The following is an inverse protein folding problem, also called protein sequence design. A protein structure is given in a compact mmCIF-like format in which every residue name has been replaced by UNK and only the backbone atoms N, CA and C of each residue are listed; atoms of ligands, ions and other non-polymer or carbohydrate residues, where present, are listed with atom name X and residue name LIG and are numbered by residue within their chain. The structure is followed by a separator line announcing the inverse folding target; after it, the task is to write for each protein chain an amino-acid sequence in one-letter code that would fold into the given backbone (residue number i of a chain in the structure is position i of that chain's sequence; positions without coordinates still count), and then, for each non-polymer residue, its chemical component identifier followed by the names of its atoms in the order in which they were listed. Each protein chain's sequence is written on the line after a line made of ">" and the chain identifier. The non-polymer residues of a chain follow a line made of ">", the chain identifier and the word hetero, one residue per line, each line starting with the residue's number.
data_IF_210747603244
#
_entry.id   IF_210747603244
#
_cell.length_a   1.000
_cell.length_b   1.000
_cell.length_c   1.000
_cell.angle_alpha   90.00
_cell.angle_beta   90.00
_cell.angle_gamma   90.00
#
_symmetry.space_group_name_H-M   'P 1'
#
loop_
_entity.id
_entity.type
_entity.pdbx_description
1 polymer ?
#
# COMPACT_ATOMS: atom_id res chain seq x y z
N UNK A 1 35.98 -18.16 -29.41
CA UNK A 1 34.32 -18.15 -29.69
C UNK A 1 33.74 -19.58 -29.16
N UNK A 2 33.26 -19.11 -28.56
CA UNK A 2 32.36 -20.61 -28.32
C UNK A 2 31.12 -21.05 -29.21
N UNK A 3 31.15 -22.35 -29.65
CA UNK A 3 30.75 -23.06 -29.95
C UNK A 3 29.41 -22.86 -30.62
N UNK A 4 28.43 -22.72 -31.39
CA UNK A 4 27.15 -22.22 -31.65
C UNK A 4 26.31 -23.23 -30.96
N UNK A 5 26.58 -24.76 -31.06
CA UNK A 5 26.09 -25.58 -30.61
C UNK A 5 25.83 -25.41 -28.90
N UNK A 6 26.79 -25.30 -28.48
CA UNK A 6 27.26 -24.90 -26.39
C UNK A 6 26.60 -24.00 -26.16
N UNK A 7 26.30 -22.60 -27.29
CA UNK A 7 25.56 -21.84 -26.95
C UNK A 7 23.90 -22.23 -27.01
N UNK A 8 23.44 -22.69 -28.05
CA UNK A 8 22.20 -23.15 -28.38
C UNK A 8 21.99 -24.47 -26.97
N UNK A 9 22.54 -24.99 -26.24
CA UNK A 9 22.54 -25.83 -25.46
C UNK A 9 22.26 -25.55 -24.33
N UNK A 10 23.00 -24.36 -24.23
CA UNK A 10 23.05 -23.47 -22.66
C UNK A 10 21.74 -22.81 -22.51
N UNK A 11 21.34 -22.14 -23.90
CA UNK A 11 20.31 -21.41 -23.93
C UNK A 11 19.02 -22.20 -23.46
N UNK A 12 18.92 -23.32 -24.08
CA UNK A 12 17.78 -24.44 -24.04
C UNK A 12 17.31 -24.95 -22.67
N UNK A 13 18.62 -25.23 -21.79
CA UNK A 13 19.00 -25.26 -20.83
C UNK A 13 18.50 -24.29 -19.58
N UNK A 14 18.56 -23.22 -19.87
CA UNK A 14 18.27 -22.07 -18.69
C UNK A 14 16.77 -21.92 -19.44
N UNK A 15 16.14 -21.85 -20.74
CA UNK A 15 15.07 -22.13 -20.97
C UNK A 15 13.70 -23.06 -20.59
N UNK A 16 14.71 -24.49 -20.09
CA UNK A 16 13.98 -25.63 -19.64
C UNK A 16 14.10 -25.16 -18.03
N UNK A 17 14.72 -24.70 -17.51
CA UNK A 17 15.37 -24.13 -16.08
C UNK A 17 14.31 -22.68 -15.46
N UNK A 18 14.09 -22.10 -16.47
CA UNK A 18 13.04 -21.02 -16.26
C UNK A 18 11.90 -21.60 -16.04
N UNK A 19 11.26 -22.46 -17.46
CA UNK A 19 9.92 -22.62 -17.65
C UNK A 19 9.55 -23.60 -16.37
N UNK A 20 10.18 -24.45 -15.92
CA UNK A 20 10.13 -25.39 -14.60
C UNK A 20 10.21 -24.72 -13.16
N UNK A 21 10.99 -23.51 -13.13
CA UNK A 21 10.77 -22.49 -12.20
C UNK A 21 9.38 -21.93 -11.92
N UNK A 22 8.94 -21.28 -13.68
CA UNK A 22 7.35 -20.85 -13.70
C UNK A 22 6.65 -21.16 -13.31
N UNK A 23 6.54 -22.59 -13.35
CA UNK A 23 5.12 -23.62 -13.26
C UNK A 23 5.39 -23.92 -11.67
N UNK A 24 6.44 -23.80 -11.02
CA UNK A 24 6.18 -24.12 -9.60
C UNK A 24 5.70 -22.85 -8.88
N UNK A 25 5.68 -21.63 -9.48
CA UNK A 25 5.16 -20.65 -8.80
C UNK A 25 3.46 -20.06 -9.02
N UNK A 26 3.20 -20.80 -9.86
CA UNK A 26 2.04 -20.95 -11.03
C UNK A 26 0.66 -21.64 -9.71
N UNK A 27 -0.44 -20.74 -9.23
CA UNK A 27 -0.94 -21.30 -8.39
C UNK A 27 -2.16 -22.26 -9.29
N UNK A 28 -2.94 -23.33 -8.81
CA UNK A 28 -4.20 -23.86 -9.64
C UNK A 28 -5.57 -23.54 -9.04
N UNK A 29 -5.34 -22.56 -7.99
CA UNK A 29 -6.43 -22.54 -7.43
C UNK A 29 -7.46 -21.24 -7.60
N UNK A 30 -8.95 -22.12 -7.87
CA UNK A 30 -9.66 -21.36 -8.94
C UNK A 30 -10.02 -19.42 -8.26
N UNK A 31 -9.84 -18.65 -8.96
CA UNK A 31 -10.34 -17.20 -8.27
C UNK A 31 -9.06 -16.47 -8.14
N UNK A 32 -8.02 -17.25 -8.20
CA UNK A 32 -6.59 -16.37 -7.63
C UNK A 32 -5.94 -15.52 -8.86
N UNK A 33 -5.64 -14.41 -9.00
CA UNK A 33 -5.29 -13.58 -9.89
C UNK A 33 -3.89 -13.02 -9.49
N UNK A 34 -3.15 -13.12 -10.74
CA UNK A 34 -1.51 -12.69 -10.40
C UNK A 34 -1.60 -11.31 -10.62
N UNK A 35 -0.67 -10.81 -9.63
CA UNK A 35 -0.26 -9.20 -9.63
C UNK A 35 0.92 -9.12 -10.11
N UNK A 36 1.39 -7.57 -9.94
CA UNK A 36 2.45 -7.29 -10.13
C UNK A 36 2.80 -6.28 -9.43
N UNK A 37 4.01 -6.21 -8.08
CA UNK A 37 3.88 -5.36 -7.18
C UNK A 37 5.09 -4.80 -7.13
N UNK A 38 5.59 -3.67 -6.70
CA UNK A 38 7.04 -2.84 -6.96
C UNK A 38 6.59 -2.06 -5.39
N UNK A 39 7.64 -1.49 -4.98
CA UNK A 39 7.59 -0.57 -4.24
C UNK A 39 8.81 0.82 -4.05
N UNK A 40 8.31 1.89 -4.95
CA UNK A 40 8.95 3.24 -4.85
C UNK A 40 9.06 4.32 -3.58
N UNK A 41 9.58 5.06 -3.39
CA UNK A 41 9.64 6.51 -2.83
C UNK A 41 9.14 7.54 -3.27
N UNK A 42 8.40 8.43 -2.40
CA UNK A 42 8.27 10.08 -3.64
C UNK A 42 9.77 10.55 -3.45
N UNK A 43 9.58 11.31 -4.26
CA UNK A 43 10.47 12.22 -4.25
C UNK A 43 10.30 13.44 -3.07
N UNK A 44 11.48 13.41 -2.21
CA UNK A 44 11.51 14.73 -0.98
C UNK A 44 10.96 16.09 -1.36
N UNK A 45 10.16 16.15 -1.66
CA UNK A 45 9.58 17.96 -2.02
C UNK A 45 9.33 18.21 -0.51
N UNK A 46 9.25 17.34 0.67
CA UNK A 46 8.69 17.41 2.12
C UNK A 46 9.70 16.47 2.83
N UNK A 47 9.90 16.89 3.93
CA UNK A 47 10.78 16.01 4.92
C UNK A 47 10.68 14.65 5.18
N UNK A 48 9.82 14.07 4.79
CA UNK A 48 9.39 12.45 4.68
C UNK A 48 9.10 11.54 3.43
N UNK A 49 10.22 10.84 3.21
CA UNK A 49 10.26 10.54 1.97
C UNK A 49 8.86 8.60 2.34
N UNK A 50 7.93 8.43 1.65
CA UNK A 50 7.37 7.39 1.60
C UNK A 50 7.01 6.65 1.06
N UNK A 51 6.92 5.20 0.79
CA UNK A 51 6.81 4.33 0.03
C UNK A 51 5.48 4.13 -0.48
N UNK A 52 5.12 4.12 -2.07
CA UNK A 52 4.12 3.80 -3.06
C UNK A 52 4.37 3.05 -3.30
N UNK A 53 3.00 1.90 -3.12
CA UNK A 53 2.94 0.65 -3.99
C UNK A 53 2.45 0.72 -5.29
N UNK A 54 3.23 0.11 -6.44
CA UNK A 54 3.21 0.19 -7.74
C UNK A 54 2.66 -1.13 -7.84
N UNK A 55 0.95 -1.68 -8.69
CA UNK A 55 0.78 -2.32 -8.92
C UNK A 55 0.12 -2.67 -10.64
N UNK A 56 0.65 -3.79 -10.93
CA UNK A 56 0.70 -4.04 -12.34
C UNK A 56 -0.59 -5.15 -12.68
N UNK A 57 -1.69 -4.61 -12.87
CA UNK A 57 -2.77 -5.34 -13.15
C UNK A 57 -2.84 -5.96 -14.41
N UNK A 58 -4.12 -7.32 -14.67
CA UNK A 58 -4.62 -7.27 -15.38
C UNK A 58 -5.71 -6.64 -15.86
N UNK A 59 -5.99 -6.55 -17.27
CA UNK A 59 -7.59 -5.84 -17.50
C UNK A 59 -8.71 -6.90 -17.16
N UNK A 60 -9.74 -6.15 -16.14
CA UNK A 60 -10.55 -6.71 -15.64
C UNK A 60 -10.34 -7.73 -14.79
N UNK A 61 -9.50 -6.97 -13.82
CA UNK A 61 -9.31 -7.64 -12.57
C UNK A 61 -10.81 -7.82 -11.46
N UNK A 62 -10.41 -9.13 -10.83
CA UNK A 62 -11.92 -9.17 -9.88
C UNK A 62 -11.72 -8.74 -8.56
N UNK A 63 -10.81 -8.56 -8.27
CA UNK A 63 -10.57 -7.66 -6.88
C UNK A 63 -10.26 -5.85 -7.15
N UNK A 64 -9.53 -5.43 -8.10
CA UNK A 64 -9.32 -4.25 -8.33
C UNK A 64 -10.75 -3.94 -9.54
N UNK A 65 -11.43 -3.00 -8.89
CA UNK A 65 -12.21 -2.22 -10.03
C UNK A 65 -12.25 -1.20 -10.71
N UNK A 66 -10.82 -1.62 -11.66
CA UNK A 66 -11.08 -0.18 -12.55
C UNK A 66 -11.50 -0.30 -13.83
N UNK A 67 -12.61 -0.09 -14.51
CA UNK A 67 -12.76 0.05 -15.49
C UNK A 67 -12.05 -0.14 -16.88
N UNK A 68 -10.89 0.53 -16.85
CA UNK A 68 -10.12 0.14 -18.28
C UNK A 68 -8.37 0.66 -17.95
N UNK A 69 -7.91 0.09 -17.37
CA UNK A 69 -6.38 0.25 -16.91
C UNK A 69 -5.71 0.64 -18.62
N UNK A 70 -5.53 2.26 -18.39
CA UNK A 70 -4.28 3.06 -19.76
C UNK A 70 -3.28 1.82 -20.10
N UNK A 71 -3.00 1.92 -21.48
CA UNK A 71 -1.95 1.60 -21.85
C UNK A 71 -0.76 1.76 -21.69
N UNK A 72 -0.64 3.49 -21.05
CA UNK A 72 0.37 4.02 -20.50
C UNK A 72 0.04 5.36 -19.58
N UNK A 73 0.77 5.03 -18.68
CA UNK A 73 0.22 6.01 -17.33
C UNK A 73 -0.43 5.11 -16.19
N UNK A 74 -0.67 5.73 -15.12
CA UNK A 74 -1.26 5.37 -13.90
C UNK A 74 -2.80 5.90 -13.36
N UNK A 75 -3.59 4.76 -12.65
CA UNK A 75 -4.20 5.40 -11.92
C UNK A 75 -3.84 5.54 -10.20
N UNK A 76 -4.10 6.78 -9.69
CA UNK A 76 -3.28 6.73 -8.36
C UNK A 76 -4.94 6.46 -7.57
N UNK A 77 -4.59 5.72 -5.95
CA UNK A 77 -5.08 6.03 -5.33
C UNK A 77 -5.74 7.20 -4.68
N UNK A 78 -7.31 7.53 -4.23
CA UNK A 78 -7.61 9.07 -3.51
C UNK A 78 -6.66 9.05 -2.60
N UNK A 79 -5.98 8.67 -1.26
CA UNK A 79 -5.52 9.13 -0.67
C UNK A 79 -3.78 9.53 -1.14
N UNK A 80 -3.27 9.14 -2.23
CA UNK A 80 -2.63 9.75 -3.06
C UNK A 80 -2.80 11.10 -3.16
N UNK A 81 -4.06 11.24 -4.15
CA UNK A 81 -4.34 12.35 -4.85
C UNK A 81 -4.83 13.56 -3.90
N UNK A 82 -5.17 13.40 -2.73
CA UNK A 82 -5.51 14.06 -1.70
C UNK A 82 -4.07 14.55 -0.82
N UNK A 83 -3.44 13.91 -0.99
CA UNK A 83 -1.89 14.23 -0.33
C UNK A 83 -1.29 14.54 -0.88
N UNK A 84 -1.05 14.82 -1.78
CA UNK A 84 0.12 15.77 -2.80
C UNK A 84 -0.77 16.24 -4.02
N UNK A 85 -2.18 16.86 -3.66
CA UNK A 85 -2.78 17.76 -3.91
C UNK A 85 -2.54 17.33 -5.80
N UNK A 86 -2.87 16.12 -6.24
CA UNK A 86 -3.17 15.53 -7.26
C UNK A 86 -3.98 15.07 -8.24
N UNK A 87 -4.27 15.62 -9.63
CA UNK A 87 -5.67 15.35 -10.14
C UNK A 87 -5.28 15.14 -11.32
N UNK A 88 -6.09 14.45 -12.29
CA UNK A 88 -5.58 13.50 -13.38
C UNK A 88 -5.18 14.31 -14.66
N UNK A 89 -4.22 13.90 -15.49
CA UNK A 89 -3.30 14.83 -15.92
C UNK A 89 -1.91 14.97 -15.52
N UNK A 90 -1.88 15.02 -14.50
CA UNK A 90 -0.56 15.68 -13.94
C UNK A 90 0.39 14.61 -14.27
N UNK A 91 1.36 15.10 -13.26
CA UNK A 91 2.55 13.85 -13.29
C UNK A 91 3.27 13.40 -11.58
N UNK A 92 3.37 12.36 -11.78
CA UNK A 92 3.87 11.68 -10.18
C UNK A 92 5.07 11.65 -10.72
N UNK A 93 6.33 11.61 -9.69
CA UNK A 93 7.45 11.05 -9.94
C UNK A 93 8.30 10.39 -8.30
N UNK A 94 8.74 9.63 -8.77
CA UNK A 94 9.11 8.08 -7.47
C UNK A 94 10.75 8.17 -8.35
N UNK A 95 11.40 7.46 -6.79
CA UNK A 95 12.37 6.84 -7.33
C UNK A 95 11.99 5.59 -6.59
N UNK A 96 13.26 5.02 -7.09
CA UNK A 96 13.51 3.05 -6.20
C UNK A 96 14.69 3.56 -5.12
N UNK A 97 14.51 2.94 -3.76
CA UNK A 97 14.87 2.66 -2.38
C UNK A 97 16.34 2.69 -2.52
N UNK A 98 17.06 1.90 -3.60
CA UNK A 98 18.29 1.68 -3.41
C UNK A 98 19.18 1.84 -4.87
N UNK A 99 18.62 2.62 -5.33
CA UNK A 99 19.21 2.78 -7.17
C UNK A 99 19.24 4.31 -7.49
N UNK A 100 19.65 5.44 -7.71
CA UNK A 100 19.36 6.85 -8.27
C UNK A 100 18.59 6.57 -9.88
N UNK A 101 17.41 5.64 -9.35
CA UNK A 101 16.80 5.61 -10.74
C UNK A 101 15.40 6.42 -10.19
N UNK A 102 14.57 6.99 -11.67
CA UNK A 102 13.55 7.88 -11.06
C UNK A 102 12.46 7.63 -12.25
N UNK A 103 11.25 7.39 -11.97
CA UNK A 103 10.39 7.31 -12.17
C UNK A 103 8.97 8.05 -12.60
N UNK A 104 8.83 8.75 -13.81
CA UNK A 104 7.68 9.22 -14.15
C UNK A 104 6.69 8.64 -14.55
N UNK A 105 5.41 9.03 -13.80
CA UNK A 105 4.36 8.47 -14.11
C UNK A 105 2.99 9.57 -14.79
N UNK A 106 2.74 9.82 -15.79
CA UNK A 106 1.33 10.28 -15.96
C UNK A 106 -0.49 10.50 -15.50
N UNK A 107 -0.42 10.68 -14.60
CA UNK A 107 -1.94 10.26 -14.26
C UNK A 107 -3.09 10.32 -15.00
N UNK A 108 -3.46 9.27 -15.57
CA UNK A 108 -4.97 9.06 -16.03
C UNK A 108 -6.15 8.86 -15.02
N UNK A 109 -6.29 8.76 -13.84
CA UNK A 109 -7.51 8.84 -13.35
C UNK A 109 -7.13 9.04 -11.91
N UNK A 110 -8.02 8.83 -11.04
CA UNK A 110 -7.88 8.61 -9.30
C UNK A 110 -9.12 7.47 -9.26
N UNK A 111 -8.53 6.12 -8.26
CA UNK A 111 -9.37 5.21 -8.28
C UNK A 111 -9.73 5.26 -5.96
N UNK A 112 -10.90 5.25 -6.20
CA UNK A 112 -11.55 4.57 -4.39
C UNK A 112 -11.21 3.75 -4.23
N UNK A 113 -9.81 4.22 -3.43
CA UNK A 113 -9.07 2.78 -2.04
C UNK A 113 -8.95 3.42 -0.78
N UNK A 114 -9.44 3.83 0.22
CA UNK A 114 -8.89 3.98 0.62
C UNK A 114 -7.87 3.42 2.10
N UNK A 115 -7.52 4.27 2.51
CA UNK A 115 -6.35 3.51 3.08
C UNK A 115 -5.01 3.26 2.16
N UNK A 116 -4.86 3.33 0.96
CA UNK A 116 -3.84 2.75 0.56
C UNK A 116 -3.35 4.09 -0.50
N UNK A 117 -1.72 3.78 -0.26
CA UNK A 117 -0.91 4.89 -1.13
C UNK A 117 -0.56 3.91 -2.02
N UNK A 118 -1.05 4.04 -3.24
CA UNK A 118 -0.97 3.37 -4.16
C UNK A 118 -0.67 3.80 -5.79
N UNK A 119 -0.29 2.86 -6.39
CA UNK A 119 -0.56 3.61 -7.88
C UNK A 119 -0.72 2.20 -8.91
N UNK A 120 -1.83 2.34 -10.05
CA UNK A 120 -2.15 1.02 -10.58
C UNK A 120 -2.14 1.38 -11.77
N UNK A 121 -1.58 0.55 -12.45
CA UNK A 121 -1.16 0.34 -14.25
C UNK A 121 -1.47 -0.70 -14.74
N UNK A 122 -1.44 -0.70 -16.15
CA UNK A 122 -1.84 -2.34 -16.82
C UNK A 122 -0.43 -3.00 -16.23
N UNK A 123 -0.54 -4.54 -16.76
CA UNK A 123 0.55 -5.43 -16.34
C UNK A 123 1.70 -5.24 -17.89
N UNK A 124 1.14 -5.10 -18.64
CA UNK A 124 2.17 -4.86 -20.06
C UNK A 124 3.04 -3.48 -19.95
N UNK A 125 2.47 -2.40 -19.17
CA UNK A 125 2.74 -1.08 -18.94
C UNK A 125 4.03 -1.32 -17.98
N UNK A 126 3.47 -2.01 -17.15
CA UNK A 126 4.34 -2.62 -15.48
C UNK A 126 5.39 -3.51 -16.33
N UNK A 127 5.65 -4.32 -17.00
CA UNK A 127 6.43 -4.63 -17.71
C UNK A 127 7.30 -4.41 -18.23
N UNK A 128 7.20 -3.29 -19.33
CA UNK A 128 7.86 -2.35 -20.32
C UNK A 128 8.38 -1.27 -19.05
N UNK A 129 8.15 -0.67 -18.27
CA UNK A 129 8.63 -0.04 -17.08
C UNK A 129 9.48 0.16 -16.33
N UNK A 130 9.49 -1.40 -15.66
CA UNK A 130 10.41 -2.10 -14.97
C UNK A 130 11.30 -3.32 -15.52
N UNK A 131 11.26 -3.61 -17.03
CA UNK A 131 12.01 -4.22 -17.75
C UNK A 131 11.56 -5.88 -17.42
N UNK A 132 10.45 -6.43 -17.06
CA UNK A 132 10.15 -7.72 -16.80
C UNK A 132 9.66 -8.50 -17.50
N UNK A 133 10.03 -9.99 -17.88
CA UNK A 133 9.92 -10.38 -18.93
C UNK A 133 7.98 -10.61 -18.71
N UNK A 134 7.59 -10.68 -19.79
CA UNK A 134 5.90 -10.72 -20.41
C UNK A 134 5.66 -12.78 -19.60
N UNK A 135 4.68 -12.35 -18.76
CA UNK A 135 3.90 -13.28 -17.82
C UNK A 135 4.73 -12.74 -16.09
N UNK A 136 5.47 -11.99 -16.18
CA UNK A 136 6.31 -11.87 -14.57
C UNK A 136 4.92 -11.25 -13.49
N UNK A 137 5.11 -12.17 -12.31
CA UNK A 137 4.09 -11.83 -11.43
C UNK A 137 5.14 -11.82 -10.47
N UNK A 138 4.95 -11.69 -8.92
CA UNK A 138 5.36 -11.77 -7.94
C UNK A 138 3.78 -11.80 -6.80
N UNK A 139 2.93 -11.65 -6.64
CA UNK A 139 1.76 -11.72 -6.44
C UNK A 139 0.48 -12.66 -6.40
N UNK A 140 -0.26 -12.88 -5.73
CA UNK A 140 -2.03 -13.19 -6.25
C UNK A 140 -2.95 -12.50 -4.81
N UNK A 141 -4.08 -12.56 -5.70
CA UNK A 141 -4.87 -11.58 -5.31
C UNK A 141 -6.06 -12.77 -5.25
N UNK A 142 -6.42 -13.73 -3.96
CA UNK A 142 -7.22 -14.37 -3.93
C UNK A 142 -8.46 -14.55 -2.99
N UNK A 143 -9.75 -15.11 -2.89
CA UNK A 143 -10.74 -15.01 -1.94
C UNK A 143 -10.92 -16.52 -1.02
N UNK A 144 -9.93 -17.20 -1.57
CA UNK A 144 -9.62 -18.82 -0.87
C UNK A 144 -8.07 -18.98 -0.40
N UNK A 145 -7.72 -19.70 0.60
CA UNK A 145 -6.48 -19.93 0.25
C UNK A 145 -6.20 -20.41 -0.63
N UNK A 146 -4.80 -20.30 -0.86
CA UNK A 146 -3.48 -20.78 -1.51
C UNK A 146 -2.94 -22.03 -0.98
N UNK A 147 -3.02 -22.97 -1.07
CA UNK A 147 -2.39 -24.43 -1.01
C UNK A 147 -1.71 -25.12 -1.63
N UNK A 148 -1.55 -24.97 -2.63
CA UNK A 148 -0.82 -25.46 -4.05
C UNK A 148 0.74 -25.01 -4.30
N UNK A 149 0.74 -23.78 -3.41
CA UNK A 149 1.91 -23.17 -3.66
C UNK A 149 2.88 -23.43 -2.67
N UNK A 150 4.59 -24.38 -2.51
CA UNK A 150 5.40 -24.53 -1.07
C UNK A 150 5.59 -22.90 -0.89
N UNK A 151 5.49 -23.42 0.61
CA UNK A 151 6.16 -22.31 1.37
C UNK A 151 7.36 -21.87 1.03
N UNK A 152 8.14 -22.30 0.75
CA UNK A 152 9.28 -21.84 0.52
C UNK A 152 9.72 -20.22 -0.46
N UNK A 153 8.43 -20.72 -1.35
CA UNK A 153 8.37 -19.24 -2.73
C UNK A 153 7.44 -18.27 -1.97
N UNK A 154 6.78 -18.26 -0.76
CA UNK A 154 6.16 -17.59 -0.03
C UNK A 154 6.34 -16.56 1.04
N UNK A 155 6.37 -15.45 0.17
CA UNK A 155 7.56 -14.25 0.97
C UNK A 155 6.47 -13.39 2.37
N UNK A 156 5.12 -13.19 2.23
CA UNK A 156 3.91 -13.20 2.90
C UNK A 156 2.65 -13.06 2.29
N UNK A 157 2.16 -13.87 3.16
CA UNK A 157 0.38 -13.71 3.26
C UNK A 157 0.04 -13.11 4.16
N UNK A 158 -0.82 -12.05 3.73
CA UNK A 158 -1.66 -11.01 4.00
C UNK A 158 -3.19 -11.56 3.96
N UNK A 159 -3.90 -11.68 5.02
CA UNK A 159 -5.49 -12.14 5.23
C UNK A 159 -6.06 -11.01 5.20
N UNK A 160 -7.62 -11.15 5.37
CA UNK A 160 -8.43 -9.95 5.46
C UNK A 160 -8.82 -10.05 7.12
N UNK A 161 -8.37 -10.98 7.72
CA UNK A 161 -7.76 -10.88 9.84
C UNK A 161 -6.85 -10.12 9.93
N UNK A 162 -5.80 -10.18 8.91
CA UNK A 162 -4.98 -9.68 9.61
C UNK A 162 -4.60 -7.89 9.39
N UNK A 163 -5.43 -7.90 8.27
CA UNK A 163 -5.56 -5.65 8.11
C UNK A 163 -6.67 -5.62 8.92
N UNK A 164 -7.65 -6.64 9.76
CA UNK A 164 -8.51 -6.06 10.89
C UNK A 164 -7.93 -6.71 12.25
N UNK A 165 -7.02 -6.76 12.62
CA UNK A 165 -6.42 -7.14 13.68
C UNK A 165 -5.81 -5.87 13.91
N UNK A 166 -4.93 -4.85 12.82
CA UNK A 166 -4.22 -3.52 13.41
C UNK A 166 -5.29 -2.78 13.25
N UNK A 167 -6.25 -2.75 12.34
CA UNK A 167 -7.48 -2.04 12.82
C UNK A 167 -7.98 -1.85 13.84
N UNK A 168 -8.35 -3.12 14.79
CA UNK A 168 -8.65 -3.51 15.96
C UNK A 168 -8.05 -3.17 17.23
N UNK A 169 -6.80 -3.63 16.51
CA UNK A 169 -6.01 -3.05 17.95
C UNK A 169 -5.51 -1.70 18.18
N UNK A 170 -5.59 -0.80 17.00
CA UNK A 170 -5.66 0.89 17.10
C UNK A 170 -6.68 1.53 17.55
N UNK A 171 -7.88 0.75 17.47
CA UNK A 171 -8.89 1.15 18.03
C UNK A 171 -9.43 0.81 19.61
N UNK A 172 -8.82 -0.14 20.15
CA UNK A 172 -8.90 -0.57 21.41
C UNK A 172 -7.68 0.77 22.09
N UNK A 173 -6.22 0.72 21.51
CA UNK A 173 -5.30 1.50 22.06
C UNK A 173 -5.67 3.03 22.31
N UNK A 174 -6.31 3.59 21.25
CA UNK A 174 -7.05 5.12 20.88
C UNK A 174 -8.73 5.17 22.20
N UNK A 175 -9.23 4.09 22.27
CA UNK A 175 -10.29 4.01 23.15
C UNK A 175 -9.57 4.52 24.76
N UNK A 176 -8.23 3.49 25.06
CA UNK A 176 -7.40 3.58 26.53
C UNK A 176 -7.29 5.27 26.91
N UNK A 177 -6.73 5.40 25.57
CA UNK A 177 -6.52 6.78 25.93
C UNK A 177 -7.15 8.10 25.68
N UNK A 178 -8.28 7.55 24.95
CA UNK A 178 -9.64 8.66 25.14
C UNK A 178 -10.23 8.48 26.98
N UNK A 179 -10.16 7.36 27.56
CA UNK A 179 -10.78 7.04 29.26
C UNK A 179 -9.67 8.26 29.92
N UNK A 180 -8.36 7.96 29.77
CA UNK A 180 -7.16 8.65 30.52
C UNK A 180 -7.39 10.26 30.36
N UNK A 181 -7.81 11.17 29.02
CA UNK A 181 -8.21 12.07 28.71
C UNK A 181 -9.40 12.88 29.45
N UNK A 182 -10.57 11.67 29.32
CA UNK A 182 -11.87 12.04 30.07
C UNK A 182 -11.49 11.89 31.63
N UNK A 183 -10.94 10.86 32.25
CA UNK A 183 -10.51 11.08 33.68
C UNK A 183 -9.58 12.34 34.17
N UNK A 184 -8.59 12.80 33.37
CA UNK A 184 -8.23 14.00 33.55
C UNK A 184 -8.85 15.24 33.17
N UNK A 185 -9.66 15.16 32.83
CA UNK A 185 -10.86 16.15 31.99
C UNK A 185 -12.24 17.03 33.39
N UNK A 186 -12.38 15.34 34.33
CA UNK A 186 -13.07 15.21 35.44
C UNK A 186 -12.62 16.18 36.68
N UNK A 187 -11.05 15.65 37.12
CA UNK A 187 -9.99 16.06 37.36
C UNK A 187 -10.25 17.72 37.71
N UNK A 188 -9.47 18.20 36.48
CA UNK A 188 -9.59 19.50 36.10
C UNK A 188 -11.06 20.37 36.50
N UNK A 189 -12.50 19.70 35.75
CA UNK A 189 -13.58 20.29 36.04
C UNK A 189 -13.50 20.42 37.68
N UNK A 190 -13.10 19.37 38.08
CA UNK A 190 -14.00 19.25 40.11
C UNK A 190 -12.71 20.42 40.85
N UNK A 191 -11.69 20.58 40.24
CA UNK A 191 -10.68 22.06 40.42
C UNK A 191 -11.27 23.16 40.06
N UNK A 192 -11.90 23.27 38.99
CA UNK A 192 -12.34 24.42 38.63
C UNK A 192 -13.44 24.91 39.40
N UNK A 193 -14.34 23.91 39.49
CA UNK A 193 -15.19 24.20 40.59
C UNK A 193 -15.32 24.16 42.08
N UNK A 194 -13.74 23.51 42.54
CA UNK A 194 -13.71 24.25 44.04
C UNK A 194 -13.13 25.28 43.78
N UNK A 195 -12.34 26.16 42.85
CA UNK A 195 -11.75 27.75 42.86
C UNK A 195 -12.86 28.17 42.78
N UNK A 196 -13.90 28.51 41.60
CA UNK A 196 -14.67 29.62 41.95
C UNK A 196 -15.61 29.43 42.42
N UNK A 197 -16.10 28.23 43.92
CA UNK A 197 -16.78 28.39 44.96
C UNK A 197 -16.03 28.91 45.95
N UNK A 198 -14.79 28.29 45.86
CA UNK A 198 -13.97 29.59 47.19
C UNK A 198 -13.71 30.61 46.82
N UNK A 199 -13.61 31.63 45.60
CA UNK A 199 -13.34 32.49 45.52
C UNK A 199 -14.46 33.69 45.49
N UNK A 200 -15.49 32.83 45.02
CA UNK A 200 -17.10 33.30 45.69
C UNK A 200 -17.56 33.97 47.27
N UNK A 201 -16.61 33.10 47.57
CA UNK A 201 -17.17 32.73 49.35
C UNK A 201 -16.23 33.91 49.99
N UNK A 202 -15.19 33.79 49.45
CA UNK A 202 -13.75 35.10 49.70
C UNK A 202 -14.40 36.09 49.41
N UNK A 203 -14.86 36.70 48.56
CA UNK A 203 -15.37 37.82 47.82
C UNK A 203 -16.87 38.37 48.60
N UNK A 204 -17.66 36.85 48.96
CA UNK A 204 -18.68 37.43 49.67
C UNK A 204 -18.34 37.87 51.14
N UNK A 205 -17.25 36.94 51.85
CA UNK A 205 -17.05 37.63 53.03
C UNK A 205 -16.19 39.30 53.64
N UNK A 206 -16.43 39.61 52.37
CA UNK A 206 -16.20 41.08 52.32
C UNK A 206 -16.81 42.43 52.18
N UNK A 207 -18.16 41.74 51.96
CA UNK A 207 -19.48 42.25 51.59
C UNK A 207 -20.46 42.53 52.96
N UNK A 208 -19.46 41.35 54.08
CA UNK A 208 -20.98 41.22 55.31
C UNK A 208 -20.03 41.76 56.48
N UNK A 209 -18.82 42.43 56.43
CA UNK A 209 -18.34 43.09 57.34
C UNK A 209 -18.09 44.72 57.08
#
# INVERSE_FOLDING_TARGET
>A
TIPQEFRDSFLSLIDDQYDEMYDNYKTKTKGAEAFSLYSLKTLPESTIEEDISLYGLQNNSQYIHIKSLPKKGVYISKDVADKYNLKKGDRISLKESYKDLRYTFEIKGIYDAPGSMALYMSKSYFNEVFNCQDGYFNGYFSNRKITDLKDDYIASTITQDDLTKVSRQLNVSMGEMFYLVEGFAIVMFVMLIYLLTKMIIENNKVSIS
#
